data_IF_295958161423
#
_entry.id   IF_295958161423
#
_cell.length_a   1.000
_cell.length_b   1.000
_cell.length_c   1.000
_cell.angle_alpha   90.00
_cell.angle_beta   90.00
_cell.angle_gamma   90.00
#
_symmetry.space_group_name_H-M   'P 1'
#
loop_
_entity.id
_entity.type
_entity.pdbx_description
1 polymer ?
#
# COMPACT_ATOMS: atom_id res chain seq x y z
N UNK A 1 -20.31 -5.25 -39.18
CA UNK A 1 -20.52 -3.60 -39.83
C UNK A 1 -19.26 -3.17 -39.05
N UNK A 2 -18.93 -1.92 -39.84
CA UNK A 2 -17.82 -1.59 -39.58
C UNK A 2 -17.79 0.12 -39.63
N UNK A 3 -18.04 1.07 -38.53
CA UNK A 3 -18.13 1.95 -38.79
C UNK A 3 -16.63 2.67 -38.01
N UNK A 4 -15.93 3.87 -38.29
CA UNK A 4 -14.81 4.02 -37.97
C UNK A 4 -15.48 5.57 -37.96
N UNK A 5 -15.01 6.53 -36.74
CA UNK A 5 -15.16 8.05 -36.65
C UNK A 5 -13.73 8.05 -35.92
N UNK A 6 -12.72 8.76 -36.67
CA UNK A 6 -11.76 9.43 -36.19
C UNK A 6 -12.05 10.77 -36.32
N UNK A 7 -12.48 11.24 -35.12
CA UNK A 7 -12.36 13.18 -35.02
C UNK A 7 -11.06 13.93 -35.08
N UNK A 8 -10.48 14.37 -35.61
CA UNK A 8 -9.25 15.32 -35.73
C UNK A 8 -10.03 16.81 -34.98
N UNK A 9 -9.87 16.96 -34.32
CA UNK A 9 -9.77 18.20 -33.81
C UNK A 9 -8.41 19.27 -33.86
N UNK A 10 -8.76 20.40 -35.08
CA UNK A 10 -7.63 21.30 -35.61
C UNK A 10 -7.65 22.64 -34.61
N UNK A 11 -6.31 23.03 -33.87
CA UNK A 11 -6.72 23.96 -32.86
C UNK A 11 -5.48 25.19 -33.74
N UNK A 12 -5.94 26.52 -34.04
CA UNK A 12 -5.56 27.34 -34.58
C UNK A 12 -5.10 27.89 -33.73
N UNK A 13 -3.59 28.14 -33.73
CA UNK A 13 -2.76 29.21 -33.33
C UNK A 13 -3.05 30.37 -33.84
N UNK A 14 -4.02 31.39 -32.52
CA UNK A 14 -3.63 33.00 -33.36
C UNK A 14 -2.50 33.53 -32.52
N UNK A 15 -1.83 34.51 -33.41
CA UNK A 15 -0.92 34.87 -32.99
C UNK A 15 -1.27 36.72 -32.74
N UNK A 16 -1.10 37.35 -31.59
CA UNK A 16 -1.67 38.68 -31.24
C UNK A 16 -0.33 39.35 -31.46
N UNK A 17 -0.18 39.85 -32.21
CA UNK A 17 0.96 41.42 -32.19
C UNK A 17 0.15 42.24 -31.55
N UNK A 18 1.27 42.69 -30.45
CA UNK A 18 0.99 43.72 -29.50
C UNK A 18 1.98 45.05 -30.08
N UNK A 19 1.79 46.20 -31.05
CA UNK A 19 2.31 47.24 -30.72
C UNK A 19 2.89 48.31 -29.37
N UNK A 20 3.87 47.98 -30.10
CA UNK A 20 4.32 49.07 -28.69
C UNK A 20 4.60 50.39 -29.53
N UNK A 21 4.01 51.30 -28.10
CA UNK A 21 3.67 53.23 -28.79
C UNK A 21 4.55 53.82 -27.51
N UNK A 22 5.90 54.18 -27.99
CA UNK A 22 6.72 54.91 -26.82
C UNK A 22 6.27 56.19 -27.03
N UNK A 23 5.58 56.76 -25.97
CA UNK A 23 5.37 58.54 -25.85
C UNK A 23 6.38 58.90 -24.78
N UNK A 24 7.59 59.58 -25.16
CA UNK A 24 8.68 60.20 -23.99
C UNK A 24 7.79 61.32 -24.01
N UNK A 25 6.94 61.92 -22.32
CA UNK A 25 7.71 63.23 -22.47
C UNK A 25 7.89 63.39 -20.92
N UNK A 26 9.17 63.75 -20.46
CA UNK A 26 9.79 63.95 -19.38
C UNK A 26 8.83 65.56 -18.90
N UNK A 27 8.48 65.32 -17.90
CA UNK A 27 8.63 66.43 -16.74
C UNK A 27 8.97 65.78 -15.37
N UNK A 28 9.65 66.62 -14.90
CA UNK A 28 10.79 66.48 -13.56
C UNK A 28 9.47 67.07 -12.44
N UNK A 29 8.62 66.13 -11.82
CA UNK A 29 7.94 65.84 -11.11
C UNK A 29 8.49 65.47 -9.35
N UNK A 30 7.93 66.36 -8.58
CA UNK A 30 8.70 66.06 -7.24
C UNK A 30 8.25 64.81 -6.37
N UNK A 31 9.57 63.85 -6.26
CA UNK A 31 9.19 62.75 -5.47
C UNK A 31 8.35 62.81 -3.92
N UNK A 32 7.08 63.26 -4.30
CA UNK A 32 6.55 62.57 -2.94
C UNK A 32 6.24 61.00 -2.70
N UNK A 33 7.05 60.44 -2.07
CA UNK A 33 7.08 58.67 -1.74
C UNK A 33 5.69 58.71 -1.52
N UNK A 34 4.73 57.90 -2.86
CA UNK A 34 3.37 57.73 -3.03
C UNK A 34 2.90 56.57 -1.36
N UNK A 35 2.11 57.44 -0.50
CA UNK A 35 1.74 56.83 0.79
C UNK A 35 1.15 55.52 -0.20
N UNK A 36 1.92 54.66 0.24
CA UNK A 36 1.32 52.69 0.15
C UNK A 36 0.05 53.17 0.96
N UNK A 37 -1.11 52.91 0.40
CA UNK A 37 -2.27 52.49 0.88
C UNK A 37 -2.13 51.48 1.67
N UNK A 38 -2.21 50.95 3.00
CA UNK A 38 -2.56 49.78 3.12
C UNK A 38 -2.90 48.62 2.80
N UNK A 39 -2.33 47.83 2.03
CA UNK A 39 -2.83 46.52 1.28
C UNK A 39 -3.40 45.69 2.93
N UNK A 40 -4.86 45.60 2.66
CA UNK A 40 -5.46 44.62 3.49
C UNK A 40 -5.12 43.29 3.40
N UNK A 41 -4.57 42.57 4.16
CA UNK A 41 -3.98 41.30 3.87
C UNK A 41 -5.01 40.38 4.76
N UNK A 42 -5.85 39.85 4.08
CA UNK A 42 -6.56 38.77 4.67
C UNK A 42 -5.94 37.95 5.78
N UNK A 43 -5.30 37.76 6.55
CA UNK A 43 -4.82 35.96 6.95
C UNK A 43 -5.71 35.07 7.63
N UNK A 44 -5.31 34.30 7.50
CA UNK A 44 -6.21 32.35 7.87
C UNK A 44 -6.14 33.00 9.51
N UNK A 45 -7.69 32.87 9.79
CA UNK A 45 -7.65 33.18 11.10
C UNK A 45 -8.25 34.50 12.23
N UNK A 46 -7.78 35.18 11.73
CA UNK A 46 -8.63 36.39 12.24
C UNK A 46 -9.13 37.08 10.78
N UNK A 47 -10.57 37.23 10.72
CA UNK A 47 -10.65 37.78 8.85
C UNK A 47 -11.31 39.67 9.82
N UNK A 48 -10.35 40.11 9.66
CA UNK A 48 -9.99 41.72 9.90
C UNK A 48 -11.38 42.45 9.03
N UNK A 49 -11.54 43.63 9.32
CA UNK A 49 -12.47 44.28 8.78
C UNK A 49 -12.69 44.47 7.15
N UNK A 50 -13.45 43.82 6.35
CA UNK A 50 -13.66 44.00 5.16
C UNK A 50 -13.30 42.78 4.69
N UNK A 51 -12.58 41.43 4.90
CA UNK A 51 -12.32 40.42 4.60
C UNK A 51 -14.14 39.48 4.99
N UNK A 52 -14.00 38.67 3.75
CA UNK A 52 -15.29 38.17 3.54
C UNK A 52 -14.66 35.89 4.34
N UNK A 53 -15.72 35.85 5.13
CA UNK A 53 -15.22 34.74 5.95
C UNK A 53 -16.35 33.31 4.63
N UNK A 54 -15.85 32.41 4.21
CA UNK A 54 -16.67 31.60 3.74
C UNK A 54 -16.47 30.45 4.34
N UNK A 55 -17.00 29.07 4.30
CA UNK A 55 -17.64 28.00 4.59
C UNK A 55 -16.13 26.84 5.23
N UNK A 56 -15.19 26.92 4.07
CA UNK A 56 -14.45 26.51 4.62
C UNK A 56 -13.30 27.12 5.73
N UNK A 57 -14.01 28.18 6.32
CA UNK A 57 -13.35 28.90 7.46
C UNK A 57 -12.09 29.77 7.20
N UNK A 58 -11.77 29.96 5.90
CA UNK A 58 -10.98 31.14 5.75
C UNK A 58 -11.24 32.28 5.46
N UNK A 59 -10.60 33.29 5.47
CA UNK A 59 -10.87 34.42 5.21
C UNK A 59 -10.33 34.85 3.70
N UNK A 60 -10.89 35.40 2.98
CA UNK A 60 -10.99 35.94 1.65
C UNK A 60 -11.06 37.48 1.38
N UNK A 61 -10.51 38.02 0.22
CA UNK A 61 -10.35 39.59 -0.03
C UNK A 61 -12.03 39.93 -0.27
N UNK A 62 -11.59 41.52 -0.09
CA UNK A 62 -13.33 41.96 -0.12
C UNK A 62 -13.99 41.52 -1.95
N UNK A 63 -14.96 41.28 -1.75
CA UNK A 63 -15.47 41.50 -3.01
C UNK A 63 -15.29 39.80 -3.86
N UNK A 64 -14.52 38.69 -2.88
CA UNK A 64 -14.26 37.70 -3.56
C UNK A 64 -16.27 36.69 -3.09
N UNK A 65 -16.20 35.87 -3.87
CA UNK A 65 -17.58 35.12 -3.96
C UNK A 65 -17.28 33.94 -3.58
N UNK A 66 -17.97 33.57 -2.28
CA UNK A 66 -18.11 31.93 -1.15
C UNK A 66 -19.24 31.06 -2.64
N UNK A 67 -18.40 30.31 -3.35
CA UNK A 67 -19.53 29.64 -3.97
C UNK A 67 -19.34 28.19 -3.65
N UNK A 68 -19.99 27.44 -2.71
CA UNK A 68 -19.84 25.73 -2.54
C UNK A 68 -20.81 25.22 -3.86
N UNK A 69 -20.03 24.34 -5.03
CA UNK A 69 -20.28 24.04 -5.46
C UNK A 69 -19.76 22.44 -5.93
N UNK A 70 -20.46 21.25 -6.03
CA UNK A 70 -20.19 20.49 -6.24
C UNK A 70 -20.68 19.26 -7.01
N UNK A 71 -19.92 19.01 -8.48
CA UNK A 71 -20.94 17.90 -9.12
C UNK A 71 -20.47 16.59 -8.97
N UNK A 72 -21.30 15.64 -9.37
CA UNK A 72 -21.03 13.93 -9.79
C UNK A 72 -20.22 13.53 -10.95
N UNK A 73 -18.60 13.53 -11.02
CA UNK A 73 -18.43 13.51 -12.35
C UNK A 73 -18.76 11.71 -12.98
N UNK A 74 -18.66 10.66 -12.31
CA UNK A 74 -19.10 9.36 -12.21
C UNK A 74 -19.13 8.48 -10.84
N UNK A 75 -19.90 7.51 -10.82
CA UNK A 75 -20.01 6.45 -10.03
C UNK A 75 -19.60 5.28 -10.45
N UNK A 76 -19.32 3.96 -9.77
CA UNK A 76 -18.97 2.75 -9.98
C UNK A 76 -19.07 1.38 -8.88
N UNK A 77 -19.70 0.44 -8.70
CA UNK A 77 -20.02 -0.24 -10.61
C UNK A 77 -21.69 0.08 -10.87
N UNK A 78 -21.55 0.26 -12.27
CA UNK A 78 -23.11 1.02 -12.34
C UNK A 78 -24.17 -0.99 -12.81
N UNK A 79 -23.43 -1.76 -12.30
CA UNK A 79 -24.21 -3.22 -11.90
C UNK A 79 -23.53 -4.02 -10.95
N UNK A 80 -24.40 -4.03 -9.95
CA UNK A 80 -24.18 -5.16 -9.08
C UNK A 80 -24.92 -6.24 -8.72
N UNK A 81 -24.82 -7.07 -8.04
CA UNK A 81 -25.74 -8.59 -7.87
C UNK A 81 -26.60 -8.12 -6.51
N UNK A 82 -27.78 -8.55 -6.62
CA UNK A 82 -28.83 -8.28 -5.38
C UNK A 82 -28.30 -8.61 -4.19
N UNK A 83 -28.23 -8.08 -2.79
CA UNK A 83 -27.45 -8.30 -1.55
C UNK A 83 -26.57 -6.50 -1.11
N UNK A 84 -25.78 -7.08 -0.57
CA UNK A 84 -24.55 -6.11 -0.05
C UNK A 84 -23.78 -5.72 -0.85
N UNK A 85 -23.44 -4.35 -1.05
CA UNK A 85 -22.12 -3.79 -2.44
C UNK A 85 -21.84 -2.77 -1.84
N UNK A 86 -20.64 -2.43 -2.43
CA UNK A 86 -19.84 -0.66 -2.08
C UNK A 86 -20.20 -0.12 -3.94
N UNK A 87 -20.78 1.56 -3.55
CA UNK A 87 -20.93 2.16 -4.67
C UNK A 87 -19.56 3.25 -4.02
N UNK A 88 -19.04 3.20 -5.51
CA UNK A 88 -17.49 4.26 -5.46
C UNK A 88 -18.40 5.41 -5.96
N UNK A 89 -18.31 6.65 -5.51
CA UNK A 89 -18.79 7.68 -5.77
C UNK A 89 -17.82 9.10 -6.38
N UNK A 90 -17.35 9.00 -7.54
CA UNK A 90 -16.60 10.29 -7.79
C UNK A 90 -17.26 11.71 -7.83
N UNK A 91 -17.03 12.72 -6.72
CA UNK A 91 -17.13 13.86 -6.65
C UNK A 91 -16.10 15.10 -7.50
N UNK A 92 -16.03 16.18 -8.41
CA UNK A 92 -15.66 16.87 -8.18
C UNK A 92 -15.75 18.75 -7.29
N UNK A 93 -15.05 19.18 -6.44
CA UNK A 93 -15.25 20.23 -6.05
C UNK A 93 -15.33 21.86 -7.22
N UNK A 94 -16.42 22.18 -7.79
CA UNK A 94 -16.45 23.06 -8.97
C UNK A 94 -16.39 24.62 -8.29
N UNK A 95 -16.70 24.76 -6.84
CA UNK A 95 -17.01 26.05 -6.08
C UNK A 95 -15.24 26.96 -6.45
N UNK A 96 -15.78 27.89 -5.71
CA UNK A 96 -14.81 28.79 -5.02
C UNK A 96 -13.54 28.29 -3.94
N UNK A 97 -14.44 28.15 -3.16
CA UNK A 97 -14.23 27.65 -1.80
C UNK A 97 -13.49 25.88 -1.60
N UNK A 98 -13.11 25.77 -0.42
CA UNK A 98 -12.71 24.08 -0.41
C UNK A 98 -14.18 24.03 0.35
N UNK A 99 -14.08 22.89 0.58
CA UNK A 99 -15.91 21.93 0.58
C UNK A 99 -15.02 21.02 2.20
N UNK A 100 -16.53 21.09 3.26
CA UNK A 100 -15.93 20.01 4.64
C UNK A 100 -16.79 19.43 4.50
N UNK A 101 -16.71 17.78 4.98
CA UNK A 101 -17.39 17.11 5.70
C UNK A 101 -18.44 16.75 4.40
N UNK A 102 -17.93 15.87 3.38
CA UNK A 102 -18.59 15.29 2.56
C UNK A 102 -19.14 14.13 2.51
N UNK A 103 -20.48 13.92 1.92
CA UNK A 103 -20.57 12.45 1.37
C UNK A 103 -21.62 12.59 0.66
N UNK A 104 -22.02 11.18 0.17
CA UNK A 104 -23.49 10.76 -0.28
C UNK A 104 -24.90 10.29 0.13
N UNK A 105 -25.43 10.19 0.04
CA UNK A 105 -26.90 9.46 0.21
C UNK A 105 -27.37 8.99 -0.98
N UNK A 106 -27.33 7.38 -1.18
CA UNK A 106 -27.75 6.44 -2.07
C UNK A 106 -29.48 5.91 -1.92
N UNK A 107 -30.64 6.08 -2.53
CA UNK A 107 -31.58 5.60 -2.74
C UNK A 107 -32.46 5.24 -3.54
N UNK A 108 -33.67 4.05 -3.53
CA UNK A 108 -33.76 3.70 -4.99
C UNK A 108 -34.77 2.75 -4.26
N UNK A 109 -36.10 2.19 -5.33
CA UNK A 109 -36.59 1.44 -5.11
C UNK A 109 -35.88 0.04 -4.82
N UNK A 110 -35.83 -0.72 -3.79
CA UNK A 110 -34.95 -1.78 -3.66
C UNK A 110 -33.60 -1.39 -3.43
N UNK A 111 -33.48 -0.50 -3.40
CA UNK A 111 -31.95 -0.10 -2.76
C UNK A 111 -31.85 1.03 -1.23
N UNK A 112 -31.11 0.10 0.02
CA UNK A 112 -31.53 0.26 1.02
C UNK A 112 -29.74 0.52 1.38
N UNK A 113 -29.24 2.40 2.07
CA UNK A 113 -28.24 2.29 2.21
C UNK A 113 -27.70 2.03 3.58
N UNK A 114 -26.73 0.85 3.87
CA UNK A 114 -26.42 0.51 5.10
C UNK A 114 -25.07 1.34 5.44
N UNK A 115 -24.15 1.98 5.03
CA UNK A 115 -23.25 2.87 5.30
C UNK A 115 -22.38 3.65 4.64
N UNK A 116 -22.04 4.56 4.58
CA UNK A 116 -21.47 6.02 4.49
C UNK A 116 -19.79 6.62 4.54
N UNK A 117 -18.62 6.97 4.14
CA UNK A 117 -17.86 6.97 4.43
C UNK A 117 -17.26 8.57 3.82
N UNK A 118 -17.28 9.16 4.49
CA UNK A 118 -17.28 10.63 4.26
C UNK A 118 -15.70 11.49 3.74
N UNK A 119 -15.41 12.55 3.03
CA UNK A 119 -14.62 12.80 2.92
C UNK A 119 -14.35 14.43 3.48
N UNK A 120 -13.51 14.11 4.19
CA UNK A 120 -13.46 15.21 5.04
C UNK A 120 -13.01 16.82 4.76
N UNK A 121 -12.28 16.92 3.55
CA UNK A 121 -12.05 17.69 2.91
C UNK A 121 -11.87 17.53 1.29
N UNK A 122 -12.72 18.45 0.67
CA UNK A 122 -12.25 19.03 -0.93
C UNK A 122 -11.48 19.94 -1.75
N UNK A 123 -10.57 20.25 -1.39
CA UNK A 123 -9.92 21.25 -1.97
C UNK A 123 -10.80 21.98 -3.71
N UNK A 124 -10.76 23.62 -4.00
CA UNK A 124 -11.22 23.64 -4.96
C UNK A 124 -10.45 23.23 -6.14
N UNK A 125 -11.38 22.89 -7.24
CA UNK A 125 -11.22 22.24 -8.54
C UNK A 125 -10.52 20.79 -7.95
N UNK A 126 -10.02 19.90 -7.16
CA UNK A 126 -9.66 18.58 -7.10
C UNK A 126 -11.37 17.39 -6.89
N UNK A 127 -10.68 16.25 -7.59
CA UNK A 127 -11.58 14.81 -7.00
C UNK A 127 -11.12 13.97 -6.02
N UNK A 128 -12.54 13.84 -5.24
CA UNK A 128 -12.22 12.66 -4.75
C UNK A 128 -13.22 11.63 -4.90
N UNK A 129 -13.41 10.08 -3.98
CA UNK A 129 -14.03 9.60 -3.92
C UNK A 129 -15.23 9.47 -2.25
N UNK A 130 -16.29 9.13 -2.67
CA UNK A 130 -17.29 8.91 -1.65
C UNK A 130 -18.16 7.55 -1.85
N UNK A 131 -17.72 6.73 -0.83
CA UNK A 131 -18.42 5.64 -0.74
C UNK A 131 -19.41 4.97 0.65
N UNK A 132 -20.20 4.52 -0.59
CA UNK A 132 -21.61 4.03 0.06
C UNK A 132 -21.71 3.06 -0.05
N UNK A 133 -22.31 2.31 1.03
CA UNK A 133 -22.12 0.44 1.30
C UNK A 133 -23.84 0.64 1.09
N UNK A 134 -24.41 -0.25 -0.20
CA UNK A 134 -25.98 -0.10 -0.32
C UNK A 134 -26.28 -1.77 0.20
N UNK A 135 -27.57 -2.19 0.16
CA UNK A 135 -28.12 -3.74 0.11
C UNK A 135 -29.02 -3.50 -0.81
N UNK A 136 -28.88 -4.31 -2.50
CA UNK A 136 -29.76 -4.10 -3.13
C UNK A 136 -30.94 -5.61 -2.60
N UNK A 137 -31.99 -5.03 -2.39
CA UNK A 137 -33.87 -6.52 -2.22
C UNK A 137 -34.21 -6.55 -3.68
N UNK A 138 -33.85 -5.61 -4.83
CA UNK A 138 -34.79 -6.15 -6.24
C UNK A 138 -33.84 -5.72 -7.59
N UNK A 139 -34.46 -7.39 -7.79
CA UNK A 139 -33.42 -6.67 -9.16
C UNK A 139 -33.79 -6.49 -10.34
N UNK A 140 -33.17 -5.93 -11.43
CA UNK A 140 -33.67 -5.40 -12.54
C UNK A 140 -33.08 -3.70 -12.97
N UNK A 141 -33.13 -3.15 -13.80
CA UNK A 141 -32.72 -1.69 -14.01
C UNK A 141 -33.74 -0.52 -12.65
N UNK A 142 -32.85 -0.48 -12.13
CA UNK A 142 -33.50 0.14 -10.74
C UNK A 142 -32.92 2.52 -10.84
N UNK A 143 -33.88 2.75 -10.60
CA UNK A 143 -33.86 4.40 -10.24
C UNK A 143 -33.46 4.65 -9.48
N UNK A 144 -31.87 5.02 -9.31
CA UNK A 144 -31.03 5.41 -8.07
C UNK A 144 -31.32 7.08 -8.01
N UNK A 145 -31.69 7.83 -6.40
CA UNK A 145 -30.96 8.87 -6.72
C UNK A 145 -30.32 9.16 -5.42
N UNK A 146 -29.02 9.83 -5.89
CA UNK A 146 -28.02 10.21 -5.53
C UNK A 146 -27.73 11.71 -4.66
N UNK A 147 -28.00 11.90 -3.30
CA UNK A 147 -27.75 12.97 -3.04
C UNK A 147 -26.68 13.72 -1.89
N UNK A 148 -25.71 14.27 -2.81
CA UNK A 148 -24.46 14.81 -2.22
C UNK A 148 -24.43 15.90 -1.13
N UNK A 149 -24.45 15.63 0.45
CA UNK A 149 -24.50 16.55 1.36
C UNK A 149 -22.94 17.02 1.67
N UNK A 150 -23.08 18.49 1.91
CA UNK A 150 -21.53 19.22 2.19
C UNK A 150 -21.89 20.13 3.88
N UNK A 151 -21.36 19.94 4.44
CA UNK A 151 -21.39 20.11 6.01
C UNK A 151 -22.82 19.97 6.32
N UNK A 152 -23.68 19.01 5.83
CA UNK A 152 -25.02 18.21 6.19
C UNK A 152 -25.96 18.84 5.80
N UNK A 153 -25.80 19.60 4.74
CA UNK A 153 -26.73 20.19 3.65
C UNK A 153 -26.72 19.65 2.08
N UNK A 154 -27.81 19.19 1.48
CA UNK A 154 -27.48 18.72 0.23
C UNK A 154 -27.31 19.59 -0.67
N UNK A 155 -26.26 19.96 -1.11
CA UNK A 155 -25.86 20.53 -2.42
C UNK A 155 -26.01 20.01 -3.43
N UNK A 156 -26.08 18.73 -4.08
CA UNK A 156 -26.11 18.38 -5.37
C UNK A 156 -27.01 16.75 -5.36
N UNK A 157 -27.79 16.68 -6.40
CA UNK A 157 -29.46 15.73 -6.76
C UNK A 157 -28.47 15.02 -8.28
N UNK A 158 -28.47 13.78 -8.33
CA UNK A 158 -28.52 13.30 -9.22
C UNK A 158 -29.28 12.11 -9.73
N UNK A 159 -29.82 11.62 -10.29
CA UNK A 159 -30.46 10.16 -11.32
C UNK A 159 -30.40 9.87 -11.75
N UNK A 160 -29.94 8.76 -11.75
CA UNK A 160 -29.45 7.63 -12.75
C UNK A 160 -29.64 6.39 -12.86
N UNK A 161 -29.22 5.03 -13.51
CA UNK A 161 -30.51 4.02 -13.80
C UNK A 161 -29.03 3.07 -12.98
N UNK A 162 -29.29 2.07 -11.76
CA UNK A 162 -28.19 1.23 -11.62
C UNK A 162 -29.21 -0.38 -11.64
N UNK A 163 -28.04 -0.85 -12.85
CA UNK A 163 -28.09 -2.67 -12.98
C UNK A 163 -28.14 -3.64 -11.99
N UNK A 164 -29.31 -4.03 -11.46
CA UNK A 164 -29.05 -5.19 -10.15
C UNK A 164 -29.23 -6.37 -10.87
N UNK A 165 -28.46 -7.39 -11.27
CA UNK A 165 -28.43 -8.60 -11.19
C UNK A 165 -29.34 -9.08 -10.23
N UNK A 166 -29.99 -10.14 -10.80
CA UNK A 166 -30.25 -11.00 -9.81
C UNK A 166 -29.28 -12.48 -9.42
N UNK A 167 -29.03 -12.57 -8.11
CA UNK A 167 -28.09 -13.55 -7.86
C UNK A 167 -28.32 -14.92 -9.11
N UNK A 168 -27.27 -15.22 -9.20
CA UNK A 168 -27.49 -16.65 -10.64
C UNK A 168 -27.99 -17.63 -9.34
N UNK A 169 -29.33 -17.20 -10.01
CA UNK A 169 -30.08 -18.76 -9.40
C UNK A 169 -29.26 -19.95 -9.58
N UNK A 170 -29.16 -20.48 -8.27
CA UNK A 170 -28.09 -21.47 -8.07
C UNK A 170 -28.82 -22.40 -8.74
N UNK A 171 -28.57 -22.86 -9.64
CA UNK A 171 -29.08 -24.43 -10.51
C UNK A 171 -29.55 -25.47 -9.39
N UNK A 172 -30.69 -25.58 -9.52
CA UNK A 172 -31.31 -26.65 -8.06
C UNK A 172 -30.41 -28.04 -7.89
N UNK A 173 -29.99 -27.42 -6.64
CA UNK A 173 -28.75 -27.92 -6.25
C UNK A 173 -27.69 -28.67 -7.78
N UNK A 174 -27.15 -28.50 -9.02
CA UNK A 174 -26.28 -29.76 -9.37
C UNK A 174 -25.25 -30.30 -8.77
N UNK A 175 -25.88 -31.59 -8.84
CA UNK A 175 -25.59 -32.67 -7.61
C UNK A 175 -23.85 -32.54 -7.04
N UNK A 176 -23.55 -31.70 -5.78
CA UNK A 176 -22.18 -31.02 -5.77
C UNK A 176 -21.57 -32.33 -5.66
N UNK A 177 -20.80 -32.90 -6.64
CA UNK A 177 -20.27 -34.35 -6.82
C UNK A 177 -19.06 -34.09 -5.72
N UNK A 178 -19.57 -34.61 -4.42
CA UNK A 178 -18.83 -34.81 -3.30
C UNK A 178 -17.46 -35.07 -2.62
N UNK A 179 -17.29 -36.22 -3.93
CA UNK A 179 -15.90 -37.00 -4.57
C UNK A 179 -15.36 -36.11 -5.54
N UNK A 180 -15.70 -35.44 -6.29
CA UNK A 180 -14.37 -34.59 -7.51
C UNK A 180 -14.17 -33.30 -5.89
N UNK A 181 -15.30 -32.41 -4.87
CA UNK A 181 -14.31 -31.74 -4.31
C UNK A 181 -13.55 -32.30 -3.18
N UNK A 182 -13.85 -33.65 -2.91
CA UNK A 182 -13.07 -33.70 -1.66
C UNK A 182 -11.73 -34.31 -2.57
N UNK A 183 -11.35 -34.63 -3.63
CA UNK A 183 -10.34 -34.90 -4.58
C UNK A 183 -9.88 -33.61 -5.11
N UNK A 184 -10.55 -32.19 -5.57
CA UNK A 184 -9.93 -30.65 -5.55
C UNK A 184 -9.28 -30.35 -4.19
N UNK A 185 -9.94 -30.85 -2.96
CA UNK A 185 -9.20 -30.58 -1.75
C UNK A 185 -7.79 -30.75 -1.56
N UNK A 186 -7.59 -32.14 -1.18
CA UNK A 186 -6.55 -32.93 -1.37
C UNK A 186 -5.36 -32.60 -2.37
N UNK A 187 -5.99 -32.11 -3.79
CA UNK A 187 -4.81 -31.46 -4.97
C UNK A 187 -4.32 -30.24 -3.95
N UNK A 188 -5.53 -29.14 -3.64
CA UNK A 188 -5.08 -28.38 -2.91
C UNK A 188 -4.10 -28.10 -1.82
N UNK A 189 -4.28 -29.46 -0.89
CA UNK A 189 -3.72 -29.48 0.15
C UNK A 189 -2.13 -30.33 0.14
N UNK A 190 -2.07 -30.82 -1.15
CA UNK A 190 -0.55 -31.25 -1.75
C UNK A 190 -0.05 -30.15 -2.54
N UNK A 191 -0.52 -29.62 -3.53
CA UNK A 191 0.26 -28.02 -3.88
C UNK A 191 0.55 -27.15 -2.60
N UNK A 192 0.01 -27.00 -1.56
CA UNK A 192 0.22 -26.18 -0.83
C UNK A 192 1.67 -26.81 -0.07
N UNK A 193 1.92 -28.10 0.21
CA UNK A 193 2.54 -28.42 0.94
C UNK A 193 3.99 -28.69 0.16
N UNK A 194 3.79 -28.65 -1.41
CA UNK A 194 5.14 -28.70 -2.35
C UNK A 194 5.39 -27.22 -2.50
N UNK A 195 4.57 -26.12 -2.54
CA UNK A 195 5.03 -24.95 -2.24
C UNK A 195 5.62 -24.01 -1.07
N UNK A 196 4.92 -25.02 -0.01
CA UNK A 196 5.55 -24.75 1.63
C UNK A 196 7.22 -25.21 1.78
N UNK A 197 7.21 -25.97 0.91
CA UNK A 197 8.37 -26.98 0.74
C UNK A 197 9.70 -25.89 0.04
N UNK A 198 8.97 -25.53 -1.29
CA UNK A 198 9.95 -25.16 -2.16
C UNK A 198 10.20 -23.08 -1.48
N UNK A 199 9.47 -23.02 -0.76
CA UNK A 199 9.46 -21.82 0.40
C UNK A 199 10.82 -22.23 1.26
N UNK A 200 11.02 -23.09 2.23
CA UNK A 200 11.95 -23.95 2.84
C UNK A 200 12.77 -23.77 2.16
N UNK A 201 13.20 -24.41 0.94
CA UNK A 201 14.42 -24.81 0.22
C UNK A 201 14.83 -22.89 0.08
N UNK A 202 14.16 -22.24 -0.73
CA UNK A 202 14.65 -20.82 -1.38
C UNK A 202 15.12 -19.85 -0.08
N UNK A 203 14.40 -20.58 1.08
CA UNK A 203 15.05 -19.75 2.30
C UNK A 203 16.58 -20.22 2.94
N UNK A 204 16.68 -21.44 3.10
CA UNK A 204 17.60 -22.17 3.36
C UNK A 204 18.75 -21.91 2.03
N UNK A 205 18.48 -21.31 0.92
CA UNK A 205 19.53 -21.19 -0.11
C UNK A 205 19.39 -19.12 -0.40
N UNK A 206 19.04 -18.66 0.59
CA UNK A 206 19.22 -17.12 1.14
C UNK A 206 18.37 -16.52 0.10
N UNK A 207 17.18 -16.76 -0.21
CA UNK A 207 16.31 -15.57 -0.99
C UNK A 207 15.77 -15.37 0.44
N UNK A 208 14.83 -13.71 -0.54
CA UNK A 208 14.60 -12.79 0.63
C UNK A 208 12.83 -13.17 0.18
N UNK A 209 12.59 -14.24 0.62
CA UNK A 209 11.24 -15.05 0.74
C UNK A 209 10.20 -14.64 2.05
N UNK A 210 10.66 -13.50 3.27
CA UNK A 210 9.96 -13.62 4.15
C UNK A 210 8.66 -12.51 4.00
N UNK A 211 8.31 -12.16 3.25
CA UNK A 211 7.04 -10.99 2.60
C UNK A 211 6.07 -12.41 2.21
N UNK A 212 6.68 -13.52 1.60
CA UNK A 212 5.82 -15.01 1.17
C UNK A 212 4.51 -15.65 2.42
N UNK A 213 5.46 -15.80 3.70
CA UNK A 213 5.33 -16.29 4.68
C UNK A 213 3.48 -16.20 5.11
N UNK A 214 3.24 -15.04 5.83
CA UNK A 214 2.48 -14.70 5.51
C UNK A 214 1.20 -15.32 4.83
N UNK A 215 1.65 -15.41 3.56
CA UNK A 215 0.22 -15.69 2.41
C UNK A 215 0.14 -17.09 2.54
N UNK A 216 1.05 -17.71 2.70
CA UNK A 216 1.38 -19.19 3.04
C UNK A 216 0.15 -19.53 4.23
N UNK A 217 0.67 -18.70 5.47
CA UNK A 217 0.23 -18.84 6.79
C UNK A 217 -1.72 -18.76 6.35
N UNK A 218 -1.99 -17.39 5.84
CA UNK A 218 -3.71 -17.20 5.15
C UNK A 218 -3.80 -18.23 4.71
N UNK A 219 -3.48 -19.10 3.33
CA UNK A 219 -4.30 -20.26 2.72
C UNK A 219 -3.69 -21.14 4.07
N UNK A 220 -3.39 -21.69 4.89
CA UNK A 220 -3.27 -22.77 5.88
C UNK A 220 -4.99 -22.48 6.50
N UNK A 221 -4.95 -21.06 6.62
CA UNK A 221 -6.26 -21.21 7.55
C UNK A 221 -6.89 -21.15 7.25
N UNK A 222 -7.32 -21.15 5.36
CA UNK A 222 -8.40 -21.04 4.45
C UNK A 222 -8.66 -22.98 4.59
N UNK A 223 -7.49 -24.16 4.07
CA UNK A 223 -7.57 -24.94 4.36
C UNK A 223 -8.40 -25.47 5.16
N UNK A 224 -7.65 -25.34 6.41
CA UNK A 224 -8.54 -25.49 7.65
C UNK A 224 -10.07 -25.37 7.86
N UNK A 225 -10.22 -24.17 7.64
CA UNK A 225 -11.53 -23.52 7.50
C UNK A 225 -11.97 -24.53 6.60
N UNK A 226 -12.13 -24.18 5.36
CA UNK A 226 -12.87 -25.32 4.16
C UNK A 226 -13.03 -26.61 4.43
N UNK A 227 -11.81 -27.54 5.14
CA UNK A 227 -12.03 -28.37 5.88
C UNK A 227 -13.17 -28.72 6.65
N UNK A 228 -13.33 -28.12 7.53
CA UNK A 228 -14.90 -27.69 8.61
C UNK A 228 -15.53 -27.82 7.61
N UNK A 229 -15.80 -26.85 6.24
CA UNK A 229 -16.96 -26.73 5.58
C UNK A 229 -17.65 -27.75 5.25
N UNK A 230 -16.38 -29.16 5.12
CA UNK A 230 -16.36 -30.45 4.19
C UNK A 230 -16.98 -31.26 5.26
N UNK A 231 -16.63 -31.25 6.19
CA UNK A 231 -16.70 -32.28 7.80
C UNK A 231 -18.64 -31.98 8.20
N UNK A 232 -18.68 -30.14 7.80
CA UNK A 232 -20.08 -30.04 8.19
C UNK A 232 -21.39 -30.17 7.45
N UNK A 233 -20.90 -30.51 5.83
CA UNK A 233 -21.85 -30.92 4.93
C UNK A 233 -22.22 -29.32 4.30
N UNK A 234 -21.47 -28.42 4.37
CA UNK A 234 -21.42 -27.00 4.11
C UNK A 234 -20.81 -26.78 2.56
N UNK A 235 -21.31 -27.55 1.62
CA UNK A 235 -20.37 -27.89 0.24
C UNK A 235 -20.37 -26.85 -0.27
N UNK A 236 -21.54 -25.76 -0.58
CA UNK A 236 -21.31 -24.50 -0.93
C UNK A 236 -20.49 -23.57 -0.71
N UNK A 237 -19.99 -23.33 1.12
CA UNK A 237 -18.90 -22.92 1.45
C UNK A 237 -17.68 -23.36 1.21
N UNK A 238 -17.00 -24.74 1.43
CA UNK A 238 -16.19 -25.69 1.04
C UNK A 238 -16.19 -25.15 -0.66
N UNK A 239 -17.03 -25.14 -1.43
CA UNK A 239 -16.61 -24.96 -2.80
C UNK A 239 -15.79 -23.59 -3.39
N UNK A 240 -16.58 -22.51 -2.59
CA UNK A 240 -16.14 -20.95 -2.70
C UNK A 240 -14.53 -21.06 -1.83
N UNK A 241 -14.34 -22.14 -0.66
CA UNK A 241 -13.10 -21.89 -0.13
C UNK A 241 -11.97 -22.66 -0.88
N UNK A 242 -12.32 -23.79 -1.44
CA UNK A 242 -11.41 -23.92 -2.16
C UNK A 242 -11.12 -23.09 -3.58
N UNK A 243 -12.02 -22.72 -4.10
CA UNK A 243 -11.68 -21.20 -4.87
C UNK A 243 -10.68 -20.13 -4.57
N UNK A 244 -10.95 -19.86 -3.44
CA UNK A 244 -10.14 -19.00 -2.63
C UNK A 244 -8.65 -19.61 -2.69
N UNK A 245 -8.97 -20.53 -1.87
CA UNK A 245 -7.35 -21.43 -1.79
C UNK A 245 -6.45 -21.82 -2.96
N UNK A 246 -6.70 -22.39 -4.12
CA UNK A 246 -6.25 -22.52 -5.51
C UNK A 246 -6.26 -21.14 -6.07
N UNK A 247 -6.97 -20.14 -6.06
CA UNK A 247 -6.48 -18.37 -6.31
C UNK A 247 -4.68 -17.89 -5.57
N UNK A 248 -4.86 -18.15 -4.59
CA UNK A 248 -3.71 -17.64 -3.60
C UNK A 248 -2.52 -18.90 -3.27
N UNK A 249 -2.96 -19.88 -3.86
CA UNK A 249 -1.30 -20.66 -4.40
C UNK A 249 -1.05 -20.52 -5.61
N UNK A 250 -1.57 -20.01 -6.61
CA UNK A 250 -1.22 -19.65 -7.75
C UNK A 250 -0.26 -18.34 -7.71
N UNK A 251 -0.90 -17.65 -7.20
CA UNK A 251 -0.54 -16.04 -6.47
C UNK A 251 1.14 -16.67 -5.82
N UNK A 252 1.21 -17.29 -4.68
CA UNK A 252 2.19 -17.79 -3.77
C UNK A 252 3.62 -18.56 -5.18
N UNK A 253 2.72 -19.19 -6.02
CA UNK A 253 3.59 -20.18 -6.70
C UNK A 253 4.74 -19.07 -7.99
N UNK A 254 3.87 -17.82 -8.34
CA UNK A 254 4.50 -16.91 -9.05
C UNK A 254 5.10 -16.50 -8.18
N UNK A 255 4.78 -16.13 -6.97
CA UNK A 255 6.02 -14.78 -6.12
C UNK A 255 6.75 -16.16 -5.90
N UNK A 256 6.78 -17.33 -5.91
CA UNK A 256 8.35 -17.85 -5.20
C UNK A 256 9.06 -18.13 -6.72
N UNK A 257 8.58 -17.99 -7.88
CA UNK A 257 9.08 -18.35 -9.11
C UNK A 257 9.43 -16.76 -9.77
N UNK A 258 8.95 -16.04 -8.94
CA UNK A 258 9.55 -14.41 -9.36
C UNK A 258 10.58 -13.84 -8.34
N UNK A 259 11.16 -14.71 -7.62
CA UNK A 259 11.85 -13.92 -6.27
C UNK A 259 13.37 -14.40 -6.87
N UNK A 260 14.04 -13.43 -7.32
CA UNK A 260 15.41 -13.73 -7.85
C UNK A 260 16.00 -13.34 -6.28
N UNK A 261 17.42 -14.24 -6.39
CA UNK A 261 17.95 -14.53 -5.53
C UNK A 261 18.53 -13.27 -5.31
N UNK A 262 18.98 -12.51 -4.44
CA UNK A 262 19.91 -10.89 -4.46
C UNK A 262 21.15 -11.74 -4.61
N UNK A 263 21.56 -10.88 -5.47
CA UNK A 263 23.18 -11.26 -6.25
C UNK A 263 24.06 -10.39 -4.88
N UNK A 264 24.56 -11.41 -4.24
CA UNK A 264 25.09 -11.61 -2.76
C UNK A 264 26.01 -10.32 -3.60
N UNK A 265 26.36 -9.15 -3.20
CA UNK A 265 27.49 -7.94 -3.49
C UNK A 265 28.50 -8.53 -2.71
N UNK A 266 29.94 -8.93 -3.04
CA UNK A 266 31.19 -9.88 -2.53
C UNK A 266 31.17 -9.22 -1.06
N UNK A 267 30.46 -7.83 -0.96
CA UNK A 267 30.45 -7.56 0.76
C UNK A 267 29.86 -7.94 1.79
N UNK A 268 28.70 -8.87 1.37
CA UNK A 268 28.22 -9.76 2.14
C UNK A 268 28.62 -11.33 2.18
N UNK A 269 29.19 -11.22 1.27
CA UNK A 269 30.25 -12.99 1.50
C UNK A 269 31.55 -12.53 2.91
N UNK A 270 31.46 -11.10 2.82
CA UNK A 270 32.70 -10.64 3.69
C UNK A 270 32.41 -10.63 5.17
N UNK A 271 31.27 -10.15 5.47
CA UNK A 271 30.47 -10.17 6.84
C UNK A 271 30.06 -10.98 7.00
N UNK A 272 29.68 -12.25 6.43
CA UNK A 272 29.22 -13.35 6.59
C UNK A 272 30.75 -14.36 7.09
N UNK A 273 31.72 -14.02 6.40
CA UNK A 273 33.38 -15.32 7.04
C UNK A 273 33.50 -14.54 8.26
N UNK A 274 33.15 -12.79 8.28
CA UNK A 274 34.10 -12.01 9.61
C UNK A 274 33.78 -13.04 10.78
N UNK A 275 32.78 -13.65 11.15
CA UNK A 275 32.73 -14.57 11.89
C UNK A 275 33.87 -16.02 12.35
N UNK A 276 33.86 -16.00 11.00
CA UNK A 276 35.34 -17.24 10.49
C UNK A 276 36.60 -16.34 10.90
N UNK A 277 36.95 -15.34 10.81
CA UNK A 277 37.73 -14.57 10.83
C UNK A 277 38.09 -13.86 12.24
N UNK A 278 37.20 -13.65 13.12
CA UNK A 278 36.84 -12.99 14.17
C UNK A 278 37.48 -14.37 14.78
N UNK A 279 37.06 -15.65 14.78
CA UNK A 279 37.73 -16.91 15.79
C UNK A 279 39.15 -17.35 15.23
N UNK A 280 39.45 -17.08 14.10
CA UNK A 280 40.84 -17.37 14.06
C UNK A 280 41.51 -16.47 14.47
N UNK A 281 41.62 -14.71 14.24
CA UNK A 281 42.10 -14.03 15.14
C UNK A 281 42.38 -14.00 16.80
N UNK A 282 40.86 -14.43 17.19
CA UNK A 282 41.10 -15.09 19.33
C UNK A 282 41.86 -16.49 18.98
N UNK A 283 42.17 -16.90 18.25
CA UNK A 283 42.77 -18.33 18.22
C UNK A 283 44.47 -17.75 17.94
N UNK A 284 44.39 -17.12 16.75
CA UNK A 284 46.11 -16.67 16.55
C UNK A 284 46.89 -15.39 18.18
N UNK A 285 46.06 -14.93 18.58
CA UNK A 285 45.79 -14.08 20.09
C UNK A 285 46.50 -15.59 21.01
N UNK A 286 45.37 -16.42 21.22
CA UNK A 286 45.54 -17.14 22.60
C UNK A 286 46.82 -17.78 22.27
N UNK A 287 47.61 -18.23 21.41
CA UNK A 287 48.73 -19.12 20.94
C UNK A 287 49.67 -17.96 21.14
N UNK A 288 49.69 -16.59 20.74
CA UNK A 288 50.66 -15.35 20.95
C UNK A 288 51.00 -15.49 22.74
N UNK A 289 50.01 -15.46 23.11
CA UNK A 289 49.97 -15.45 24.80
C UNK A 289 50.19 -16.38 25.27
N UNK A 290 49.56 -17.83 24.82
CA UNK A 290 50.86 -19.27 25.49
C UNK A 290 52.28 -19.22 25.15
N UNK A 291 52.30 -18.48 24.10
CA UNK A 291 54.23 -18.48 23.86
C UNK A 291 54.57 -17.36 24.32
N UNK A 292 54.26 -16.50 24.76
CA UNK A 292 54.75 -15.04 25.43
C UNK A 292 54.78 -15.72 27.21
N UNK A 293 53.91 -16.58 27.73
CA UNK A 293 54.28 -17.35 28.95
C UNK A 293 54.97 -18.18 28.94
N UNK A 294 55.15 -18.85 28.43
CA UNK A 294 56.17 -20.01 27.97
C UNK A 294 57.11 -19.53 28.14
N UNK A 295 57.75 -18.44 27.77
CA UNK A 295 59.04 -17.51 27.29
C UNK A 295 59.01 -16.90 28.89
N UNK A 296 58.35 -16.27 29.33
CA UNK A 296 58.01 -15.42 30.32
C UNK A 296 58.30 -16.38 31.61
N UNK A 297 57.80 -17.16 32.18
CA UNK A 297 58.14 -18.78 33.08
C UNK A 297 59.54 -19.25 33.23
N UNK A 298 59.78 -19.51 31.95
CA UNK A 298 61.33 -20.26 31.96
C UNK A 298 62.28 -19.21 32.44
N UNK A 299 62.37 -19.83 33.90
CA UNK A 299 63.80 -19.09 34.69
C UNK A 299 64.64 -19.94 34.38
N UNK A 300 65.51 -18.92 33.24
CA UNK A 300 66.58 -19.32 32.50
C UNK A 300 67.66 -19.90 33.47
N UNK A 301 67.76 -18.91 34.90
CA UNK A 301 68.91 -19.58 35.42
C UNK A 301 68.40 -21.34 36.40
N UNK A 302 67.41 -21.42 36.36
CA UNK A 302 67.16 -22.54 36.88
C UNK A 302 67.38 -23.93 35.76
N UNK A 303 67.23 -23.18 34.33
CA UNK A 303 67.47 -24.39 33.21
C UNK A 303 68.65 -24.55 33.00
N UNK A 304 69.81 -23.01 33.63
CA UNK A 304 70.75 -23.84 33.18
C UNK A 304 71.94 -24.35 34.40
N UNK A 305 71.01 -24.34 35.81
CA UNK A 305 71.29 -24.72 36.66
C UNK A 305 71.40 -26.43 36.81
N UNK A 306 70.46 -26.56 36.15
CA UNK A 306 69.65 -28.09 35.61
C UNK A 306 70.74 -28.30 34.80
N UNK A 307 71.05 -28.00 33.84
CA UNK A 307 71.80 -28.36 32.91
C UNK A 307 73.60 -28.76 33.72
N UNK A 308 73.49 -28.02 34.28
CA UNK A 308 74.82 -27.85 35.02
C UNK A 308 74.80 -29.18 35.88
N UNK A 309 74.19 -29.41 36.59
CA UNK A 309 73.73 -30.59 37.49
C UNK A 309 73.68 -31.70 36.92
N UNK A 310 73.43 -31.97 35.34
CA UNK A 310 72.92 -33.44 34.58
C UNK A 310 74.68 -33.54 33.65
N UNK A 311 75.82 -32.13 33.33
CA UNK A 311 76.84 -32.88 33.07
C UNK A 311 78.10 -33.12 34.32
N UNK A 312 77.62 -32.38 35.63
CA UNK A 312 78.24 -32.88 36.75
C UNK A 312 78.09 -34.30 36.99
N UNK A 313 76.91 -34.73 37.20
CA UNK A 313 76.45 -35.93 37.06
C UNK A 313 76.84 -36.98 35.75
N UNK A 314 77.00 -36.33 35.01
CA UNK A 314 77.85 -37.39 33.93
C UNK A 314 79.28 -37.72 34.13
N UNK A 315 80.11 -37.22 34.27
CA UNK A 315 81.78 -36.67 34.84
C UNK A 315 81.54 -37.51 35.94
N UNK A 316 80.60 -37.40 36.89
CA UNK A 316 81.20 -38.60 37.93
C UNK A 316 80.57 -39.94 37.93
N UNK A 317 79.62 -40.53 36.63
CA UNK A 317 79.67 -41.80 36.13
C UNK A 317 80.99 -42.43 35.45
N UNK A 318 81.47 -41.40 34.47
CA UNK A 318 82.40 -42.03 33.74
C UNK A 318 83.76 -42.21 34.46
N UNK A 319 83.89 -41.55 35.39
CA UNK A 319 84.94 -41.87 36.34
C UNK A 319 85.00 -43.20 37.92
N UNK A 320 84.18 -44.25 37.56
CA UNK A 320 83.67 -45.26 37.94
C UNK A 320 84.14 -46.35 36.85
#
# INVERSE_FOLDING_TARGET
MKYSAIFTILILMGTVLVFAQENTTSEANVTASPVEEPQLVCKTGQCENGCIKCSDRECHDPGFQCIEEITLDKFFPNKVTMGETQLNIVLRNTGTVNLDDIYASVSGDGIAMLDKISVEKLNVGDKDYVFAKINASKSGTIDIVIKIYVAGNVKFKYVDQLIVAEPPKTAPADVINVTMLNSEFEQLKQKYRDLEQLYQDKKTQGYPVDLIYDNLRAVFNHITETQSFLLQGDYKKAQIGLGVISSNLDDIEEQLNEVRKEKETLSGKVKNNLLFFGSLAAALVSIFTAYKLIQGSVDRKKLLELHKRIISRKKKKNKK
#
